data_IF_023966194664
#
_entry.id   IF_023966194664
#
_cell.length_a   1.000
_cell.length_b   1.000
_cell.length_c   1.000
_cell.angle_alpha   90.00
_cell.angle_beta   90.00
_cell.angle_gamma   90.00
#
_symmetry.space_group_name_H-M   'P 1'
#
loop_
_entity.id
_entity.type
_entity.pdbx_description
1 polymer ?
#
# COMPACT_ATOMS: atom_id res chain seq x y z
N UNK A 1 28.62 -39.34 -20.91
CA UNK A 1 28.25 -39.08 -19.89
C UNK A 1 28.59 -37.73 -19.19
N UNK A 2 30.02 -37.46 -19.22
CA UNK A 2 30.11 -35.53 -18.38
C UNK A 2 29.81 -34.99 -19.48
N UNK A 3 29.42 -34.88 -20.66
CA UNK A 3 28.61 -33.56 -21.57
C UNK A 3 27.30 -33.74 -21.18
N UNK A 4 26.64 -34.96 -20.64
CA UNK A 4 24.94 -34.93 -20.38
C UNK A 4 24.81 -34.05 -18.99
N UNK A 5 26.03 -34.39 -18.03
CA UNK A 5 25.51 -33.73 -16.75
C UNK A 5 26.27 -32.43 -16.68
N UNK A 6 27.69 -31.84 -17.77
CA UNK A 6 27.48 -30.23 -17.92
C UNK A 6 26.25 -29.34 -18.85
N UNK A 7 25.43 -30.21 -19.77
CA UNK A 7 24.37 -29.31 -20.10
C UNK A 7 23.26 -29.25 -18.80
N UNK A 8 23.13 -30.44 -17.62
CA UNK A 8 22.17 -30.36 -16.83
C UNK A 8 22.38 -29.25 -16.34
N UNK A 9 23.64 -28.86 -15.52
CA UNK A 9 24.23 -27.91 -15.15
C UNK A 9 24.29 -26.27 -15.62
N UNK A 10 24.19 -26.50 -16.79
CA UNK A 10 23.90 -25.79 -17.31
C UNK A 10 22.28 -24.95 -17.53
N UNK A 11 21.60 -26.00 -17.62
CA UNK A 11 20.18 -25.99 -17.51
C UNK A 11 19.70 -25.36 -16.38
N UNK A 12 20.04 -26.10 -15.31
CA UNK A 12 20.06 -25.09 -13.63
C UNK A 12 20.39 -24.08 -12.92
N UNK A 13 21.60 -23.62 -13.84
CA UNK A 13 21.49 -22.11 -13.77
C UNK A 13 21.19 -21.23 -14.60
N UNK A 14 20.63 -21.70 -15.09
CA UNK A 14 19.43 -20.59 -16.20
C UNK A 14 18.36 -20.62 -15.85
N UNK A 15 17.70 -21.50 -15.46
CA UNK A 15 16.42 -21.71 -15.05
C UNK A 15 15.96 -20.75 -13.14
N UNK A 16 17.24 -20.68 -12.69
CA UNK A 16 17.87 -20.24 -11.32
C UNK A 16 17.71 -18.56 -11.57
N UNK A 17 17.76 -17.76 -12.91
CA UNK A 17 18.04 -16.60 -13.21
C UNK A 17 16.47 -15.81 -13.81
N UNK A 18 15.57 -16.98 -14.08
CA UNK A 18 14.50 -16.43 -14.15
C UNK A 18 13.38 -15.90 -13.14
N UNK A 19 13.70 -16.70 -11.54
CA UNK A 19 12.69 -16.32 -10.62
C UNK A 19 13.03 -14.79 -10.19
N UNK A 20 14.47 -14.31 -9.96
CA UNK A 20 15.03 -12.87 -10.14
C UNK A 20 14.46 -11.80 -10.63
N UNK A 21 13.27 -11.60 -10.82
CA UNK A 21 12.83 -9.91 -11.01
C UNK A 21 11.34 -10.09 -11.66
N UNK A 22 10.63 -11.39 -10.97
CA UNK A 22 8.82 -11.12 -10.99
C UNK A 22 8.29 -9.59 -10.73
N UNK A 23 7.79 -8.77 -11.65
CA UNK A 23 7.02 -7.53 -11.16
C UNK A 23 6.29 -7.90 -11.56
N UNK A 24 5.33 -7.37 -10.74
CA UNK A 24 3.61 -7.48 -10.33
C UNK A 24 3.33 -5.89 -10.22
N UNK A 25 2.13 -5.93 -11.43
CA UNK A 25 1.19 -4.44 -11.77
C UNK A 25 0.60 -4.43 -10.85
N UNK A 26 0.04 -3.21 -9.92
CA UNK A 26 -0.95 -3.14 -8.98
C UNK A 26 -1.67 -1.65 -9.03
N UNK A 27 -2.43 -1.75 -9.32
CA UNK A 27 -3.67 -0.61 -9.27
C UNK A 27 -4.23 -0.18 -8.32
N UNK A 28 -4.87 1.17 -8.37
CA UNK A 28 -5.69 1.40 -7.12
C UNK A 28 -6.31 2.45 -6.91
N UNK A 29 -6.76 3.34 -5.87
CA UNK A 29 -7.36 4.31 -5.86
C UNK A 29 -7.48 4.96 -4.45
N UNK A 30 -6.94 6.13 -3.66
CA UNK A 30 -6.66 6.50 -2.81
C UNK A 30 -7.45 8.00 -2.20
N UNK A 31 -7.93 7.64 -0.98
CA UNK A 31 -9.24 8.70 -0.52
C UNK A 31 -8.58 9.14 0.79
N UNK A 32 -8.96 10.55 0.68
CA UNK A 32 -9.04 10.82 2.44
C UNK A 32 -9.96 10.51 3.25
N UNK A 33 -9.93 10.15 4.82
CA UNK A 33 -11.50 10.08 5.43
C UNK A 33 -12.31 11.31 5.29
N UNK A 34 -11.73 12.54 4.85
CA UNK A 34 -13.11 13.54 5.30
C UNK A 34 -13.72 13.62 3.50
N UNK A 35 -15.15 13.24 3.88
CA UNK A 35 -16.08 12.87 2.73
C UNK A 35 -15.38 12.58 1.75
N UNK A 36 -14.56 11.40 1.85
CA UNK A 36 -14.04 10.03 0.87
C UNK A 36 -13.29 10.70 -0.66
N UNK A 37 -13.23 11.98 -0.07
CA UNK A 37 -11.84 12.98 -1.27
C UNK A 37 -11.06 11.64 -2.57
N UNK A 38 -10.94 11.93 -3.41
CA UNK A 38 -9.89 11.12 -4.06
C UNK A 38 -8.55 12.14 -3.45
N UNK A 39 -7.21 11.17 -3.03
CA UNK A 39 -6.47 12.34 -2.86
C UNK A 39 -5.23 12.56 -3.91
N UNK A 40 -5.13 13.69 -4.36
CA UNK A 40 -4.12 13.80 -5.90
C UNK A 40 -2.63 13.61 -4.83
N UNK A 41 -1.94 13.19 -5.76
CA UNK A 41 -0.39 13.54 -5.55
C UNK A 41 0.25 12.47 -4.27
N UNK A 42 -0.63 11.71 -4.22
CA UNK A 42 0.03 10.75 -2.80
C UNK A 42 0.77 10.06 -3.83
N UNK A 43 2.56 10.10 -2.82
CA UNK A 43 3.32 9.30 -3.18
C UNK A 43 3.49 8.16 -2.60
N UNK A 44 3.70 7.22 -3.07
CA UNK A 44 3.73 5.65 -2.95
C UNK A 44 5.16 5.24 -3.19
N UNK A 45 5.38 4.91 -1.85
CA UNK A 45 6.73 4.06 -1.97
C UNK A 45 7.10 3.10 -1.27
N UNK A 46 8.44 2.36 -1.56
CA UNK A 46 8.47 1.03 -0.26
C UNK A 46 9.06 1.42 0.28
N UNK A 47 9.03 -0.10 1.57
CA UNK A 47 9.61 0.39 2.69
C UNK A 47 10.90 1.21 2.91
N UNK A 48 11.96 1.35 1.83
CA UNK A 48 13.24 1.71 1.90
C UNK A 48 13.27 2.79 0.83
N UNK A 49 11.74 3.46 0.93
CA UNK A 49 11.51 5.29 0.41
C UNK A 49 11.55 5.02 -0.94
N UNK A 50 11.94 4.02 -1.66
CA UNK A 50 11.92 3.97 -3.22
C UNK A 50 10.30 4.83 -3.60
N UNK A 51 10.24 5.49 -4.65
CA UNK A 51 9.36 6.13 -4.86
C UNK A 51 9.10 5.16 -6.65
N UNK A 52 7.78 4.71 -6.34
CA UNK A 52 7.22 3.62 -6.93
C UNK A 52 5.96 4.04 -8.06
N UNK A 53 5.67 5.16 -7.25
CA UNK A 53 4.68 5.83 -7.93
C UNK A 53 3.66 6.73 -7.13
N UNK A 54 2.85 7.30 -7.59
CA UNK A 54 2.08 8.55 -7.37
C UNK A 54 0.58 9.06 -8.13
N UNK A 55 -0.47 9.39 -7.06
CA UNK A 55 -1.87 8.99 -8.02
C UNK A 55 -2.08 10.44 -8.56
N UNK A 56 -2.58 10.44 -9.52
CA UNK A 56 -3.41 11.37 -10.54
C UNK A 56 -4.43 12.14 -9.50
N UNK A 57 -5.54 12.99 -10.67
CA UNK A 57 -5.87 13.62 -10.53
C UNK A 57 -7.47 13.12 -9.81
N UNK A 58 -7.25 12.00 -10.56
CA UNK A 58 -8.87 11.25 -9.53
C UNK A 58 -8.39 9.95 -8.81
N UNK A 59 -7.19 10.07 -7.87
CA UNK A 59 -6.35 9.54 -6.85
C UNK A 59 -6.43 7.87 -7.17
N UNK A 60 -6.36 7.94 -8.33
CA UNK A 60 -6.34 6.42 -8.90
C UNK A 60 -4.94 6.54 -9.46
N UNK A 61 -3.88 5.22 -9.53
CA UNK A 61 -2.67 4.83 -9.53
C UNK A 61 -2.58 3.72 -9.86
N UNK A 62 -1.53 3.64 -10.89
CA UNK A 62 -0.56 2.57 -11.25
C UNK A 62 0.71 2.00 -10.91
N UNK A 63 1.64 1.39 -10.32
CA UNK A 63 2.58 1.11 -10.02
C UNK A 63 2.93 -0.27 -10.37
N UNK A 64 4.09 -0.59 -10.39
CA UNK A 64 5.24 -2.11 -10.73
C UNK A 64 6.02 -2.33 -9.51
N UNK A 65 5.56 -3.59 -8.53
CA UNK A 65 6.08 -3.79 -7.53
C UNK A 65 7.03 -5.13 -7.27
N UNK A 66 8.37 -4.67 -7.44
CA UNK A 66 9.24 -5.49 -7.64
C UNK A 66 8.84 -7.20 -6.61
N UNK A 67 9.45 -8.36 -6.89
CA UNK A 67 9.06 -9.47 -6.50
C UNK A 67 9.45 -9.65 -4.71
N UNK A 68 8.99 -9.64 -4.02
CA UNK A 68 8.69 -9.48 -2.39
C UNK A 68 8.71 -8.30 -2.04
N UNK A 69 8.17 -7.55 -2.39
CA UNK A 69 7.57 -6.52 -1.89
C UNK A 69 6.06 -6.44 -1.39
N UNK A 70 6.33 -6.75 -0.28
CA UNK A 70 4.89 -6.66 0.51
C UNK A 70 4.69 -5.83 1.59
N UNK A 71 5.01 -4.94 1.31
CA UNK A 71 4.44 -3.23 1.81
C UNK A 71 4.85 -2.03 1.40
N UNK A 72 4.08 -1.16 1.53
CA UNK A 72 3.89 0.22 1.38
C UNK A 72 3.66 1.47 1.81
N UNK A 73 4.64 2.33 1.83
CA UNK A 73 4.54 3.78 2.55
C UNK A 73 3.68 4.59 1.97
N UNK A 74 2.77 5.20 2.11
CA UNK A 74 1.57 5.82 1.49
C UNK A 74 2.57 7.46 2.40
N UNK A 75 2.47 8.84 1.61
CA UNK A 75 2.72 9.94 2.15
C UNK A 75 1.63 10.86 1.23
N UNK A 76 1.18 11.98 1.67
CA UNK A 76 0.77 13.03 1.47
C UNK A 76 0.80 14.65 2.14
N UNK A 77 0.78 15.26 1.37
CA UNK A 77 0.55 16.83 2.49
C UNK A 77 -0.96 16.91 3.35
N UNK A 78 -0.57 16.96 4.13
CA UNK A 78 -1.75 17.03 5.54
C UNK A 78 -2.08 15.67 5.85
N UNK A 79 -1.90 14.64 5.65
CA UNK A 79 -2.33 12.91 5.82
C UNK A 79 -1.19 12.57 6.72
N UNK A 80 -1.59 11.51 7.36
CA UNK A 80 -0.35 11.06 8.23
C UNK A 80 -0.22 9.77 7.18
N UNK A 81 0.94 9.55 7.79
CA UNK A 81 1.86 8.22 6.46
C UNK A 81 0.87 6.76 7.08
N UNK A 82 1.14 6.47 6.08
CA UNK A 82 -0.23 4.79 5.82
C UNK A 82 0.72 3.95 5.57
N UNK A 83 0.83 2.87 6.27
CA UNK A 83 1.92 2.05 6.02
C UNK A 83 1.04 0.93 5.76
N UNK A 84 1.18 0.15 4.54
CA UNK A 84 0.02 -1.48 4.28
C UNK A 84 0.71 -2.13 3.91
N UNK A 85 0.09 -3.57 4.26
CA UNK A 85 1.11 -4.51 4.02
C UNK A 85 -0.37 -5.19 2.73
N UNK A 86 0.47 -5.39 1.84
CA UNK A 86 -0.27 -6.27 0.73
C UNK A 86 0.13 -7.47 0.43
N UNK A 87 -1.54 -8.20 0.40
CA UNK A 87 -1.10 -9.73 -0.05
C UNK A 87 -0.79 -9.98 -1.65
N UNK A 88 -0.51 -11.60 -1.90
CA UNK A 88 0.30 -11.91 -3.04
C UNK A 88 -0.68 -11.99 -3.79
N UNK A 89 -2.23 -12.03 -3.73
CA UNK A 89 -3.27 -12.02 -4.83
C UNK A 89 -3.91 -10.73 -4.92
N UNK A 90 -3.54 -9.31 -4.08
CA UNK A 90 -3.79 -8.46 -3.98
C UNK A 90 -3.26 -7.17 -5.19
N UNK A 91 -4.80 -7.23 -6.43
CA UNK A 91 -3.87 -6.71 -7.78
C UNK A 91 -4.74 -4.84 -7.85
N UNK A 92 -5.74 -4.57 -7.04
CA UNK A 92 -6.54 -3.72 -6.90
C UNK A 92 -6.77 -3.28 -5.21
N UNK A 93 -5.90 -1.28 -5.18
CA UNK A 93 -5.56 -1.36 -3.73
C UNK A 93 -6.23 0.00 -3.08
N UNK A 94 -7.73 -0.09 -2.46
CA UNK A 94 -8.64 0.80 -2.06
C UNK A 94 -8.45 1.59 -0.71
N UNK A 95 -7.79 2.09 -0.81
CA UNK A 95 -7.04 3.03 0.22
C UNK A 95 -7.41 4.42 0.67
N UNK A 96 -7.87 4.10 2.07
CA UNK A 96 -7.90 5.38 2.95
C UNK A 96 -6.96 5.53 3.69
N UNK A 97 -6.91 7.20 3.70
CA UNK A 97 -5.46 7.88 4.72
C UNK A 97 -6.65 8.76 5.32
N UNK A 98 -5.92 8.97 6.89
CA UNK A 98 -6.41 9.87 7.45
C UNK A 98 -5.64 11.11 7.84
N UNK A 99 -6.11 11.83 8.00
CA UNK A 99 -5.66 13.68 7.96
C UNK A 99 -4.49 13.55 9.03
N UNK A 100 -3.76 14.00 8.95
CA UNK A 100 -2.26 14.40 9.89
C UNK A 100 -3.10 15.41 10.81
N UNK A 101 -4.07 14.88 11.85
CA UNK A 101 -4.42 15.82 13.24
C UNK A 101 -3.34 15.62 14.34
N UNK A 102 -2.21 17.03 14.17
CA UNK A 102 -1.59 17.37 15.68
C UNK A 102 -2.72 18.01 16.74
N UNK A 103 -2.65 17.23 18.00
CA UNK A 103 -3.54 17.75 19.05
C UNK A 103 -2.59 18.47 20.13
N UNK A 104 -2.44 19.55 20.07
CA UNK A 104 -1.42 20.48 20.65
C UNK A 104 -2.02 20.10 22.08
N UNK A 105 -0.88 20.66 23.15
CA UNK A 105 -0.43 20.04 24.78
C UNK A 105 -1.11 18.83 25.23
N UNK A 106 -0.91 17.92 24.09
CA UNK A 106 -1.07 16.51 24.77
C UNK A 106 0.35 15.60 24.84
N UNK A 107 -0.02 14.44 25.60
CA UNK A 107 0.96 13.52 25.61
C UNK A 107 0.81 12.45 24.36
N UNK A 108 2.04 12.11 23.97
CA UNK A 108 2.18 10.91 22.70
C UNK A 108 1.34 10.07 22.79
N UNK A 109 1.30 9.66 24.44
CA UNK A 109 0.37 8.50 25.31
C UNK A 109 -1.25 8.72 24.12
N UNK A 110 -1.15 10.12 25.22
CA UNK A 110 -3.17 10.60 24.51
C UNK A 110 -3.19 10.16 23.06
N UNK A 111 -2.60 11.10 22.38
CA UNK A 111 -2.47 11.09 20.93
C UNK A 111 -2.15 9.95 20.75
N UNK A 112 -1.67 9.25 20.62
CA UNK A 112 -1.58 7.57 20.27
C UNK A 112 -2.69 7.03 20.21
N UNK A 113 -3.13 6.93 21.44
CA UNK A 113 -4.98 6.59 21.62
C UNK A 113 -5.80 7.48 20.75
N UNK A 114 -6.11 8.59 20.53
CA UNK A 114 -7.16 8.91 19.67
C UNK A 114 -6.55 8.66 18.16
N UNK A 115 -5.35 8.52 17.56
CA UNK A 115 -5.01 8.41 16.07
C UNK A 115 -5.73 6.86 16.32
N UNK A 116 -5.04 5.82 17.22
CA UNK A 116 -6.02 4.75 17.25
C UNK A 116 -7.22 4.45 17.15
N UNK A 117 -7.99 4.91 17.64
CA UNK A 117 -9.64 5.29 17.60
C UNK A 117 -10.05 5.53 16.42
N UNK A 118 -9.29 6.66 15.49
CA UNK A 118 -9.71 6.72 13.96
C UNK A 118 -9.18 5.78 13.11
N UNK A 119 -8.44 5.02 13.45
CA UNK A 119 -7.28 4.06 12.67
C UNK A 119 -8.53 2.71 12.51
N UNK A 120 -9.07 2.35 13.34
CA UNK A 120 -10.27 1.34 14.28
C UNK A 120 -11.31 1.71 13.15
N UNK A 121 -12.04 2.90 13.03
CA UNK A 121 -12.98 3.45 12.02
C UNK A 121 -12.73 3.13 10.67
N UNK A 122 -11.43 2.65 10.27
CA UNK A 122 -10.93 2.39 8.72
C UNK A 122 -11.73 1.87 8.29
N UNK A 123 -12.19 0.35 8.45
CA UNK A 123 -12.77 -0.45 8.17
C UNK A 123 -14.61 -0.10 7.70
N UNK A 124 -15.08 1.19 8.11
CA UNK A 124 -16.69 1.42 8.48
C UNK A 124 -16.45 2.69 7.27
N UNK A 125 -15.63 3.38 7.15
CA UNK A 125 -15.27 4.08 6.32
C UNK A 125 -14.74 3.75 4.80
N UNK A 126 -14.08 2.69 4.57
CA UNK A 126 -14.06 1.20 3.22
C UNK A 126 -15.62 1.17 2.83
N UNK A 127 -16.11 0.17 4.07
CA UNK A 127 -17.95 0.39 4.03
C UNK A 127 -18.57 1.03 2.79
N UNK A 128 -18.15 2.60 4.21
CA UNK A 128 -18.63 3.55 2.80
C UNK A 128 -18.65 4.05 1.87
N UNK A 129 -17.22 3.84 1.35
CA UNK A 129 -16.69 4.15 0.20
C UNK A 129 -16.88 3.34 -0.87
N UNK A 130 -17.54 2.20 -0.47
CA UNK A 130 -18.23 0.67 -1.36
C UNK A 130 -19.62 1.05 -2.04
N UNK A 131 -19.98 1.07 -0.75
CA UNK A 131 -21.73 1.57 -0.76
C UNK A 131 -21.85 2.93 -1.90
N UNK A 132 -20.85 4.24 -1.95
CA UNK A 132 -20.68 5.34 -2.85
C UNK A 132 -19.93 5.07 -4.02
N UNK A 133 -19.87 3.67 -3.99
CA UNK A 133 -19.95 3.43 -5.45
C UNK A 133 -18.11 3.52 -5.86
N UNK A 134 -17.38 4.47 -4.29
CA UNK A 134 -15.83 4.99 -5.03
C UNK A 134 -15.00 4.00 -4.66
N UNK A 135 -15.23 2.81 -4.51
CA UNK A 135 -15.04 1.68 -4.05
C UNK A 135 -15.71 0.40 -4.88
N UNK A 136 -14.39 -0.64 -5.20
CA UNK A 136 -14.94 -2.16 -6.11
C UNK A 136 -15.26 -3.14 -5.09
N UNK A 137 -14.34 -3.08 -3.99
CA UNK A 137 -14.65 -3.87 -3.06
C UNK A 137 -15.41 -3.53 -1.47
N UNK A 138 -16.04 -4.35 -1.04
CA UNK A 138 -16.71 -3.76 0.73
C UNK A 138 -15.82 -4.00 1.67
N UNK A 139 -14.70 -4.77 1.24
CA UNK A 139 -13.23 -5.08 2.10
C UNK A 139 -12.12 -4.99 1.65
N UNK A 140 -10.76 -4.65 1.73
CA UNK A 140 -9.59 -4.14 1.75
C UNK A 140 -8.60 -5.46 1.23
N UNK A 141 -8.41 -6.38 0.19
CA UNK A 141 -7.29 -7.24 0.12
C UNK A 141 -5.47 -6.69 0.92
N UNK A 142 -5.83 -6.00 1.97
CA UNK A 142 -5.01 -5.62 2.56
C UNK A 142 -5.08 -5.20 4.01
N UNK A 143 -3.78 -5.00 4.84
CA UNK A 143 -3.66 -4.95 6.63
C UNK A 143 -3.42 -3.60 6.62
N UNK A 144 -3.88 -3.00 7.18
CA UNK A 144 -3.07 -1.11 7.71
C UNK A 144 -1.86 -1.74 8.94
N UNK A 145 -1.10 -0.91 8.96
CA UNK A 145 -0.39 -1.44 10.00
C UNK A 145 -0.27 0.46 10.63
N UNK A 146 -0.42 0.44 12.02
CA UNK A 146 -0.34 1.45 12.76
C UNK A 146 0.58 1.62 13.89
N UNK A 147 1.18 3.07 12.95
CA UNK A 147 2.74 3.16 13.90
C UNK A 147 2.39 4.30 14.49
N UNK A 148 2.77 4.16 16.11
CA UNK A 148 2.86 5.07 17.14
C UNK A 148 4.19 5.86 16.87
N UNK A 149 3.94 6.94 17.45
CA UNK A 149 4.70 8.21 17.74
C UNK A 149 5.74 7.68 18.73
#
# INVERSE_FOLDING_TARGET
MFLILRFLFGLVLFITCLSYGQVRTVTGKIVGEDELTPLINVSIRSIDTIQLGVTDINGNFTVELPAGTNQLLLSALAMEWTLIKILPSCTNLEIIMLIDGHHDFMTLRKENRIRHRYFKNREKLHLAAYQKRIFTADSPCFTYIFQKY
#
